data_IF_258424668186
#
_entry.id   IF_258424668186
#
_cell.length_a   1.000
_cell.length_b   1.000
_cell.length_c   1.000
_cell.angle_alpha   90.00
_cell.angle_beta   90.00
_cell.angle_gamma   90.00
#
_symmetry.space_group_name_H-M   'P 1'
#
loop_
_entity.id
_entity.type
_entity.pdbx_description
1 polymer ?
#
# COMPACT_ATOMS: atom_id res chain seq x y z
N UNK A 1 33.31 -11.48 -11.16
CA UNK A 1 32.93 -11.99 -9.96
C UNK A 1 31.38 -12.31 -10.27
N UNK A 2 31.11 -14.02 -9.78
CA UNK A 2 30.08 -14.42 -9.98
C UNK A 2 28.94 -13.57 -9.41
N UNK A 3 27.56 -13.74 -9.79
CA UNK A 3 26.82 -12.50 -9.35
C UNK A 3 26.37 -13.31 -7.67
N UNK A 4 26.24 -14.30 -7.58
CA UNK A 4 26.03 -15.25 -6.62
C UNK A 4 26.92 -15.04 -5.14
N UNK A 5 28.24 -15.11 -5.65
CA UNK A 5 29.22 -14.49 -4.67
C UNK A 5 29.00 -12.83 -3.92
N UNK A 6 28.92 -12.08 -5.30
CA UNK A 6 28.03 -10.64 -4.97
C UNK A 6 26.84 -10.31 -3.97
N UNK A 7 26.19 -11.69 -4.06
CA UNK A 7 24.90 -11.65 -3.68
C UNK A 7 25.43 -11.97 -2.30
N UNK A 8 25.97 -13.18 -1.99
CA UNK A 8 25.66 -13.65 -0.51
C UNK A 8 26.81 -12.53 0.46
N UNK A 9 28.25 -12.61 -0.20
CA UNK A 9 29.33 -12.17 0.18
C UNK A 9 29.03 -10.47 0.85
N UNK A 10 28.39 -9.76 -0.06
CA UNK A 10 28.18 -7.98 0.18
C UNK A 10 26.92 -7.32 -0.12
N UNK A 11 26.08 -8.03 -0.79
CA UNK A 11 25.02 -7.59 -1.16
C UNK A 11 24.05 -7.75 -0.55
N UNK A 12 23.66 -8.52 -0.37
CA UNK A 12 22.52 -9.15 1.09
C UNK A 12 23.23 -8.54 2.55
N UNK A 13 24.06 -8.75 3.07
CA UNK A 13 24.76 -7.91 4.44
C UNK A 13 24.31 -6.51 4.17
N UNK A 14 24.85 -6.19 2.93
CA UNK A 14 24.53 -4.58 2.97
C UNK A 14 23.00 -4.28 3.21
N UNK A 15 22.24 -5.31 2.11
CA UNK A 15 20.64 -4.92 2.48
C UNK A 15 20.23 -4.80 4.09
N UNK A 16 21.00 -5.88 4.22
CA UNK A 16 19.95 -6.29 6.34
C UNK A 16 20.45 -4.82 6.66
N UNK A 17 21.75 -4.16 6.98
CA UNK A 17 21.86 -3.37 7.05
C UNK A 17 21.38 -2.09 7.21
N UNK A 18 20.65 -2.01 5.57
CA UNK A 18 20.16 -0.30 5.31
C UNK A 18 19.11 -0.34 4.75
N UNK A 19 18.56 -1.26 4.15
CA UNK A 19 16.92 -1.85 3.95
C UNK A 19 16.17 -2.03 4.98
N UNK A 20 14.99 -1.71 5.06
CA UNK A 20 13.52 -2.16 5.69
C UNK A 20 13.25 -3.89 5.73
N UNK A 21 13.42 -4.72 6.72
CA UNK A 21 13.35 -5.87 6.74
C UNK A 21 12.00 -6.09 5.52
N UNK A 22 11.03 -5.81 5.48
CA UNK A 22 10.07 -6.22 4.34
C UNK A 22 10.49 -6.18 2.84
N UNK A 23 11.72 -5.36 2.14
CA UNK A 23 12.22 -5.01 1.44
C UNK A 23 13.32 -5.94 1.41
N UNK A 24 14.16 -6.41 2.26
CA UNK A 24 14.94 -7.75 2.61
C UNK A 24 14.22 -8.78 2.28
N UNK A 25 13.39 -9.16 2.57
CA UNK A 25 12.31 -10.19 2.54
C UNK A 25 12.15 -10.58 1.09
N UNK A 26 11.53 -9.88 0.27
CA UNK A 26 11.04 -9.04 -0.57
C UNK A 26 12.48 -9.58 -1.43
N UNK A 27 13.74 -9.24 -1.52
CA UNK A 27 14.29 -9.61 -2.52
C UNK A 27 15.11 -10.98 -2.32
N UNK A 28 14.70 -11.24 -1.08
CA UNK A 28 15.73 -12.90 -0.28
C UNK A 28 14.34 -13.71 -1.24
N UNK A 29 13.27 -13.62 -1.54
CA UNK A 29 12.29 -13.87 -2.35
C UNK A 29 12.91 -14.24 -3.63
N UNK A 30 13.08 -12.69 -4.30
CA UNK A 30 13.27 -12.31 -5.85
C UNK A 30 14.18 -13.66 -6.22
N UNK A 31 15.73 -13.41 -5.16
CA UNK A 31 16.64 -13.62 -5.96
C UNK A 31 16.59 -15.74 -5.73
N UNK A 32 16.31 -16.04 -4.53
CA UNK A 32 15.53 -17.29 -4.40
C UNK A 32 14.94 -17.96 -5.46
N UNK A 33 13.52 -17.38 -6.01
CA UNK A 33 12.29 -17.69 -6.99
C UNK A 33 13.41 -17.39 -8.70
N UNK A 34 14.51 -16.14 -8.99
CA UNK A 34 14.26 -15.91 -10.15
C UNK A 34 15.53 -15.69 -10.17
N UNK A 35 15.92 -14.65 -9.42
CA UNK A 35 17.36 -13.93 -10.33
C UNK A 35 18.21 -15.08 -9.59
N UNK A 36 18.67 -15.62 -8.92
CA UNK A 36 19.61 -16.49 -8.42
C UNK A 36 19.50 -17.80 -9.52
N UNK A 37 18.66 -18.41 -9.78
CA UNK A 37 18.73 -19.83 -10.60
C UNK A 37 19.19 -19.46 -11.96
N UNK A 38 18.24 -18.40 -12.54
CA UNK A 38 18.99 -17.55 -14.10
C UNK A 38 20.60 -17.15 -13.82
N UNK A 39 21.04 -16.30 -12.92
CA UNK A 39 22.08 -15.33 -13.37
C UNK A 39 23.11 -15.75 -11.96
N UNK A 40 23.09 -16.82 -10.96
CA UNK A 40 23.72 -16.98 -9.68
C UNK A 40 25.12 -17.35 -10.20
N UNK A 41 25.17 -17.88 -11.58
CA UNK A 41 26.31 -18.71 -11.91
C UNK A 41 26.84 -17.82 -13.05
N UNK A 42 27.07 -16.78 -13.36
CA UNK A 42 26.85 -16.27 -14.10
C UNK A 42 28.00 -15.00 -13.78
N UNK A 43 28.76 -14.80 -14.14
CA UNK A 43 29.85 -13.25 -14.25
C UNK A 43 29.35 -11.97 -14.57
N UNK A 44 29.00 -11.09 -13.50
CA UNK A 44 28.48 -9.96 -13.58
C UNK A 44 28.45 -9.27 -14.53
N UNK A 45 30.14 -9.39 -15.25
CA UNK A 45 30.48 -8.78 -16.24
C UNK A 45 29.61 -8.90 -17.89
N UNK A 46 28.91 -10.44 -17.64
CA UNK A 46 28.58 -11.04 -18.90
C UNK A 46 27.32 -10.92 -18.89
N UNK A 47 26.71 -10.69 -18.01
CA UNK A 47 25.12 -9.53 -17.82
C UNK A 47 24.74 -8.71 -18.26
N UNK A 48 24.08 -8.60 -19.51
CA UNK A 48 23.93 -8.05 -20.71
C UNK A 48 22.30 -7.63 -21.23
N UNK A 49 21.60 -6.89 -21.49
CA UNK A 49 20.16 -6.36 -22.01
C UNK A 49 19.85 -7.68 -22.47
N UNK A 50 20.82 -8.54 -23.67
CA UNK A 50 19.54 -9.40 -24.47
C UNK A 50 19.56 -10.20 -23.49
N UNK A 51 20.32 -10.82 -22.54
CA UNK A 51 19.83 -11.25 -21.85
C UNK A 51 18.84 -11.08 -20.42
N UNK A 52 19.10 -10.08 -20.20
CA UNK A 52 17.87 -9.51 -18.93
C UNK A 52 16.74 -9.59 -20.10
N UNK A 53 16.41 -9.16 -21.21
CA UNK A 53 15.21 -9.25 -22.17
C UNK A 53 15.01 -10.78 -22.49
N UNK A 54 15.73 -11.68 -22.84
CA UNK A 54 15.09 -13.00 -23.04
C UNK A 54 14.47 -13.68 -21.88
N UNK A 55 15.25 -13.51 -20.68
CA UNK A 55 14.90 -13.52 -18.99
C UNK A 55 13.59 -13.09 -19.06
N UNK A 56 13.49 -11.60 -18.81
CA UNK A 56 12.20 -11.07 -18.67
C UNK A 56 10.97 -11.60 -19.07
N UNK A 57 11.16 -12.26 -20.71
CA UNK A 57 10.09 -12.60 -21.80
C UNK A 57 9.36 -14.14 -21.67
N UNK A 58 10.03 -14.69 -20.46
CA UNK A 58 10.06 -16.30 -19.89
C UNK A 58 9.34 -15.86 -19.13
N UNK A 59 9.07 -14.73 -18.28
CA UNK A 59 7.67 -14.39 -17.32
C UNK A 59 6.37 -14.70 -17.72
N UNK A 60 5.29 -15.81 -16.86
CA UNK A 60 4.18 -15.58 -16.84
C UNK A 60 3.38 -14.23 -16.54
N UNK A 61 3.87 -14.14 -14.96
CA UNK A 61 3.69 -13.38 -14.63
C UNK A 61 4.62 -11.89 -14.69
N UNK A 62 3.54 -10.61 -14.95
CA UNK A 62 4.47 -9.59 -15.18
C UNK A 62 4.79 -8.75 -13.97
N UNK A 63 4.01 -8.86 -12.35
CA UNK A 63 4.93 -8.60 -11.69
C UNK A 63 5.76 -9.42 -10.94
N UNK A 64 5.96 -10.38 -11.04
CA UNK A 64 6.96 -11.23 -10.40
C UNK A 64 8.31 -10.90 -11.42
N UNK A 65 8.55 -11.25 -12.75
CA UNK A 65 9.35 -10.16 -14.00
C UNK A 65 9.44 -8.75 -13.37
N UNK A 66 8.92 -7.91 -12.98
CA UNK A 66 9.24 -6.73 -12.58
C UNK A 66 10.19 -6.61 -11.10
N UNK A 67 10.00 -7.61 -10.35
CA UNK A 67 10.17 -7.30 -8.86
C UNK A 67 11.09 -8.01 -8.84
N UNK A 68 11.88 -9.38 -9.85
CA UNK A 68 12.55 -10.10 -9.95
C UNK A 68 14.19 -8.85 -10.71
N UNK A 69 13.34 -8.02 -12.11
CA UNK A 69 14.21 -6.88 -12.67
C UNK A 69 14.79 -6.50 -11.77
N UNK A 70 13.81 -5.92 -10.39
CA UNK A 70 14.26 -4.70 -9.57
C UNK A 70 15.28 -4.94 -8.60
N UNK A 71 15.37 -6.07 -8.20
CA UNK A 71 16.33 -7.12 -7.58
C UNK A 71 17.90 -6.41 -8.26
N UNK A 72 17.83 -7.58 -9.40
CA UNK A 72 18.68 -7.27 -10.20
C UNK A 72 19.28 -6.09 -10.72
N UNK A 73 18.44 -5.12 -10.92
CA UNK A 73 19.24 -4.08 -11.16
C UNK A 73 19.48 -3.04 -10.11
N UNK A 74 19.08 -3.55 -8.68
CA UNK A 74 19.64 -2.59 -7.59
C UNK A 74 20.88 -3.15 -7.47
N UNK A 75 21.39 -4.75 -7.76
CA UNK A 75 22.95 -5.44 -7.62
C UNK A 75 23.59 -4.58 -8.28
N UNK A 76 23.27 -4.57 -9.80
CA UNK A 76 24.21 -4.49 -10.56
C UNK A 76 24.69 -2.74 -10.41
N UNK A 77 23.79 -2.08 -10.56
CA UNK A 77 23.81 -0.46 -10.02
C UNK A 77 24.97 -0.55 -8.64
N UNK A 78 24.74 -1.23 -7.89
CA UNK A 78 25.31 -1.07 -6.57
C UNK A 78 26.87 -1.70 -6.86
N UNK A 79 27.02 -2.62 -7.37
CA UNK A 79 28.04 -3.48 -7.95
C UNK A 79 29.30 -2.08 -8.91
N UNK A 80 28.24 -1.33 -9.41
CA UNK A 80 29.18 -0.15 -10.49
C UNK A 80 29.25 0.27 -9.65
N UNK A 81 28.40 0.89 -8.71
CA UNK A 81 28.74 2.16 -7.42
C UNK A 81 29.80 2.19 -6.48
N UNK A 82 30.12 0.36 -6.42
CA UNK A 82 31.13 -0.08 -5.61
C UNK A 82 32.43 -0.14 -6.60
N UNK A 83 32.78 -0.07 -7.66
CA UNK A 83 33.62 -0.38 -8.92
C UNK A 83 34.05 -1.86 -8.71
N UNK A 84 33.32 -2.37 -9.11
CA UNK A 84 32.89 -3.98 -9.08
C UNK A 84 32.90 -4.10 -10.82
N UNK A 85 31.93 -3.06 -11.17
CA UNK A 85 31.52 -3.08 -12.57
C UNK A 85 32.15 -1.81 -13.69
N UNK A 86 32.33 -2.06 -14.35
CA UNK A 86 32.70 -0.66 -15.45
C UNK A 86 31.47 -0.05 -16.39
N UNK A 87 30.50 -1.05 -16.59
CA UNK A 87 29.44 -0.87 -17.15
C UNK A 87 28.03 -0.98 -16.77
N UNK A 88 27.08 -0.20 -16.55
CA UNK A 88 26.22 0.08 -15.98
C UNK A 88 24.54 -0.60 -17.28
N UNK A 89 24.86 -1.71 -16.99
CA UNK A 89 23.58 -2.10 -18.26
C UNK A 89 21.93 -1.62 -18.17
N UNK A 90 21.83 -1.21 -16.45
CA UNK A 90 20.80 -0.81 -16.36
C UNK A 90 20.02 0.90 -17.17
N UNK A 91 21.20 0.94 -17.48
CA UNK A 91 20.94 2.60 -17.84
C UNK A 91 20.29 2.25 -19.32
N UNK A 92 20.43 1.14 -20.26
CA UNK A 92 19.98 0.90 -20.93
C UNK A 92 18.19 0.82 -21.22
N UNK A 93 17.71 0.91 -22.00
CA UNK A 93 16.33 0.33 -21.73
C UNK A 93 16.09 -1.20 -21.74
N UNK A 94 15.51 -1.53 -20.98
CA UNK A 94 14.68 -2.78 -20.44
C UNK A 94 13.52 -3.23 -20.84
N UNK A 95 12.92 -4.12 -21.64
CA UNK A 95 11.60 -4.64 -22.37
C UNK A 95 10.99 -5.07 -20.79
N UNK A 96 10.38 -4.53 -20.30
CA UNK A 96 9.69 -4.99 -19.12
C UNK A 96 8.28 -5.07 -19.64
N UNK A 97 7.64 -6.43 -18.88
CA UNK A 97 6.03 -6.94 -19.42
C UNK A 97 5.27 -6.13 -19.45
N UNK A 98 4.10 -5.44 -20.13
CA UNK A 98 2.92 -4.69 -19.22
C UNK A 98 2.45 -5.10 -18.38
N UNK A 99 2.43 -4.13 -17.64
CA UNK A 99 1.73 -4.30 -16.12
C UNK A 99 -0.19 -4.64 -16.20
N UNK A 100 -1.05 -5.29 -16.16
CA UNK A 100 -2.01 -5.29 -15.79
C UNK A 100 -2.55 -4.76 -14.86
N UNK A 101 -3.04 -3.48 -15.27
CA UNK A 101 -3.73 -2.54 -14.50
C UNK A 101 -4.77 -3.21 -13.36
N UNK A 102 -4.24 -2.68 -12.18
CA UNK A 102 -5.33 -3.35 -10.83
C UNK A 102 -6.31 -2.51 -10.82
N UNK A 103 -7.66 -3.36 -11.13
CA UNK A 103 -8.96 -2.98 -10.58
C UNK A 103 -9.35 -2.92 -9.05
N UNK A 104 -9.41 -2.15 -8.32
CA UNK A 104 -9.74 -2.93 -7.04
C UNK A 104 -11.18 -2.87 -6.99
N UNK A 105 -11.78 -3.77 -6.20
CA UNK A 105 -13.12 -4.06 -5.98
C UNK A 105 -13.17 -2.66 -4.71
N UNK A 106 -14.52 -2.18 -5.20
CA UNK A 106 -14.82 -1.21 -4.19
C UNK A 106 -15.88 -1.44 -3.90
N UNK A 107 -16.27 -0.94 -2.62
CA UNK A 107 -17.67 -0.55 -1.74
C UNK A 107 -18.18 0.59 -2.02
N UNK A 108 -19.43 0.66 -2.49
CA UNK A 108 -20.29 1.52 -2.74
C UNK A 108 -20.71 2.58 -0.72
N UNK A 109 -21.00 4.08 -1.18
CA UNK A 109 -21.57 4.55 0.45
C UNK A 109 -22.59 3.30 0.94
N UNK A 110 -23.54 2.68 0.63
CA UNK A 110 -24.47 1.83 0.87
C UNK A 110 -23.85 0.49 1.77
N UNK A 111 -22.95 -0.05 0.61
CA UNK A 111 -22.21 -0.87 1.49
C UNK A 111 -21.37 -0.68 1.97
N UNK A 112 -20.85 0.18 2.41
CA UNK A 112 -19.83 0.75 3.33
C UNK A 112 -20.59 0.81 4.55
N UNK A 113 -22.39 1.42 4.36
CA UNK A 113 -23.07 1.74 5.50
C UNK A 113 -23.46 0.14 6.36
N UNK A 114 -23.74 -0.53 5.09
CA UNK A 114 -24.21 -1.93 5.31
C UNK A 114 -23.34 -2.56 6.28
N UNK A 115 -21.90 -2.24 6.12
CA UNK A 115 -20.89 -3.19 6.18
C UNK A 115 -20.27 -2.88 7.84
N UNK A 116 -20.55 -1.38 8.23
CA UNK A 116 -20.49 -1.00 9.48
C UNK A 116 -21.70 -1.43 10.58
N UNK A 117 -23.05 -1.33 9.91
CA UNK A 117 -23.72 -1.75 11.16
C UNK A 117 -23.19 -3.25 11.79
N UNK A 118 -23.07 -4.34 10.38
CA UNK A 118 -22.86 -5.23 10.33
C UNK A 118 -21.51 -5.94 11.54
N UNK A 119 -20.70 -4.86 11.75
CA UNK A 119 -20.07 -4.71 12.88
C UNK A 119 -20.19 -4.29 14.23
N UNK A 120 -21.37 -3.90 14.31
CA UNK A 120 -21.80 -3.49 15.74
C UNK A 120 -21.30 -4.43 16.70
N UNK A 121 -20.67 -3.89 17.64
CA UNK A 121 -20.53 -4.92 18.82
C UNK A 121 -19.05 -6.35 18.64
N UNK A 122 -18.63 -6.15 17.24
CA UNK A 122 -17.59 -7.17 16.96
C UNK A 122 -16.34 -6.57 17.28
N UNK A 123 -15.04 -7.40 17.92
CA UNK A 123 -13.98 -6.78 18.59
C UNK A 123 -13.29 -5.88 17.32
N UNK A 124 -13.32 -5.97 15.99
CA UNK A 124 -12.85 -5.23 14.94
C UNK A 124 -13.75 -4.19 14.20
N UNK A 125 -14.65 -3.44 15.49
CA UNK A 125 -15.48 -2.63 15.29
C UNK A 125 -15.09 -1.59 15.13
N UNK A 126 -13.68 -1.24 16.13
CA UNK A 126 -13.12 0.17 16.51
C UNK A 126 -12.14 0.86 14.84
N UNK A 127 -11.19 -0.84 14.69
CA UNK A 127 -10.53 -0.77 13.30
C UNK A 127 -11.23 -0.60 12.50
N UNK A 128 -12.19 -1.05 11.94
CA UNK A 128 -13.25 -0.60 10.43
C UNK A 128 -13.61 0.59 11.14
N UNK A 129 -14.23 1.14 11.96
CA UNK A 129 -14.70 2.37 11.33
C UNK A 129 -13.79 3.53 11.20
N UNK A 130 -12.67 3.53 12.00
CA UNK A 130 -10.85 4.21 11.67
C UNK A 130 -11.14 4.15 9.82
N UNK A 131 -11.13 2.43 9.48
CA UNK A 131 -10.22 2.38 7.97
C UNK A 131 -11.07 3.11 7.34
N UNK A 132 -12.41 2.93 7.23
CA UNK A 132 -13.41 3.36 6.37
C UNK A 132 -13.92 4.81 6.48
N UNK A 133 -13.45 4.92 7.74
CA UNK A 133 -13.78 6.63 7.50
C UNK A 133 -12.53 7.78 7.24
N UNK A 134 -11.36 7.24 7.55
CA UNK A 134 -10.09 8.03 7.20
C UNK A 134 -8.91 7.57 5.79
N UNK A 135 -9.90 6.72 5.29
CA UNK A 135 -8.57 5.65 4.09
C UNK A 135 -7.36 5.63 4.21
N UNK A 136 -6.98 4.79 5.76
CA UNK A 136 -6.06 4.45 6.08
C UNK A 136 -5.55 3.61 4.91
N UNK A 137 -3.72 3.44 5.32
CA UNK A 137 -3.01 2.27 4.53
C UNK A 137 -3.29 0.83 5.51
N UNK A 138 -3.56 -0.15 5.35
CA UNK A 138 -3.96 -1.40 6.00
C UNK A 138 -2.88 -1.38 7.05
N UNK A 139 -1.58 -1.42 6.99
CA UNK A 139 -0.83 -1.76 7.96
C UNK A 139 -1.04 0.05 8.89
N UNK A 140 -1.33 1.33 8.49
CA UNK A 140 -1.49 1.94 9.34
C UNK A 140 -2.54 1.77 10.38
N UNK A 141 -4.17 1.16 10.05
CA UNK A 141 -5.14 0.74 10.52
C UNK A 141 -4.65 -0.18 11.22
N UNK A 142 -3.81 -0.90 11.05
CA UNK A 142 -3.63 -2.33 11.95
C UNK A 142 -2.54 -2.10 13.18
N UNK A 143 -1.89 -1.08 13.14
CA UNK A 143 -1.00 0.20 14.11
C UNK A 143 -1.65 1.22 14.88
N UNK A 144 -2.96 1.16 14.67
CA UNK A 144 -3.47 2.20 15.70
C UNK A 144 -4.14 1.73 16.97
N UNK A 145 -3.63 2.60 17.85
CA UNK A 145 -3.79 2.29 19.06
C UNK A 145 -5.15 3.39 19.38
N UNK A 146 -6.06 3.20 20.92
CA UNK A 146 -6.80 4.20 21.02
C UNK A 146 -6.50 5.85 21.91
N UNK A 147 -5.29 5.12 22.19
CA UNK A 147 -4.16 6.69 22.86
C UNK A 147 -4.07 7.85 21.55
N UNK A 148 -4.16 7.21 19.97
CA UNK A 148 -3.99 7.80 18.75
C UNK A 148 -5.42 8.72 18.46
N UNK A 149 -6.37 8.70 19.07
CA UNK A 149 -8.08 8.69 19.03
C UNK A 149 -8.30 9.79 20.42
N UNK A 150 -8.00 11.29 19.90
CA UNK A 150 -8.66 12.04 20.15
C UNK A 150 -10.09 12.42 19.87
N UNK A 151 -11.31 12.03 20.72
CA UNK A 151 -12.74 11.90 20.71
C UNK A 151 -13.01 13.01 21.20
N UNK A 152 -12.28 14.37 21.77
CA UNK A 152 -12.23 15.35 21.82
C UNK A 152 -12.57 16.78 20.83
N UNK A 153 -11.24 16.61 20.34
CA UNK A 153 -10.88 17.04 19.03
C UNK A 153 -12.22 16.54 17.63
N UNK A 154 -11.75 15.15 17.68
CA UNK A 154 -12.33 14.31 16.40
C UNK A 154 -11.44 13.98 15.56
N UNK A 155 -10.32 13.75 16.08
CA UNK A 155 -9.27 13.78 15.07
C UNK A 155 -8.49 11.77 15.64
N UNK A 156 -7.70 12.16 14.12
CA UNK A 156 -6.82 10.63 14.75
C UNK A 156 -5.44 10.75 14.29
N UNK A 157 -4.69 10.22 15.20
CA UNK A 157 -3.05 10.29 14.48
C UNK A 157 -2.54 9.31 13.88
N UNK A 158 -2.03 9.18 12.68
CA UNK A 158 -1.22 8.51 12.40
C UNK A 158 0.40 8.56 12.29
N UNK A 159 0.97 7.60 13.25
CA UNK A 159 1.91 7.62 13.83
C UNK A 159 3.60 6.26 13.04
N UNK A 160 2.64 5.36 12.97
CA UNK A 160 2.91 4.09 12.97
C UNK A 160 2.26 3.05 11.91
N UNK A 161 2.80 2.02 11.55
CA UNK A 161 2.30 0.99 10.99
C UNK A 161 2.09 0.02 11.30
N UNK A 162 1.38 -1.35 11.24
CA UNK A 162 1.88 -2.89 11.73
C UNK A 162 1.81 -3.46 10.94
N UNK A 163 3.33 -4.36 10.36
CA UNK A 163 3.11 -4.98 9.19
C UNK A 163 3.57 -6.77 9.56
N UNK A 164 3.00 -7.76 9.45
CA UNK A 164 3.69 -9.30 9.16
C UNK A 164 4.77 -9.28 8.38
N UNK A 165 6.10 -9.76 9.18
CA UNK A 165 7.06 -10.13 7.85
C UNK A 165 7.80 -11.30 8.57
N UNK A 166 8.08 -12.03 8.11
CA UNK A 166 9.06 -13.55 8.13
C UNK A 166 8.62 -14.38 9.55
N UNK A 167 6.98 -14.20 9.79
CA UNK A 167 6.50 -14.44 10.50
C UNK A 167 6.14 -14.23 12.19
N UNK A 168 6.65 -12.53 12.10
CA UNK A 168 6.49 -11.82 13.48
C UNK A 168 5.85 -10.00 13.01
N UNK A 169 5.84 -9.71 13.87
CA UNK A 169 5.04 -8.49 13.99
C UNK A 169 6.13 -7.47 13.63
N UNK A 170 5.86 -6.27 12.63
CA UNK A 170 6.92 -5.22 12.52
C UNK A 170 6.28 -3.85 12.45
N UNK A 171 6.87 -3.21 13.32
CA UNK A 171 6.20 -1.79 13.76
C UNK A 171 6.95 -0.70 12.69
N UNK A 172 6.16 -0.10 11.66
CA UNK A 172 7.04 0.93 11.04
C UNK A 172 6.36 1.52 10.91
N UNK A 173 7.57 2.60 10.83
CA UNK A 173 7.59 4.35 10.47
C UNK A 173 7.13 4.63 9.46
N UNK A 174 6.07 5.71 9.53
CA UNK A 174 5.44 6.52 7.55
C UNK A 174 7.16 6.92 6.96
N UNK A 175 6.73 6.17 5.61
CA UNK A 175 7.89 6.53 4.56
C UNK A 175 8.41 7.47 4.84
N UNK A 176 7.99 8.74 5.17
CA UNK A 176 7.62 10.30 5.03
C UNK A 176 7.27 11.18 5.70
N UNK A 177 7.58 12.28 6.09
CA UNK A 177 6.82 13.24 6.66
C UNK A 177 5.38 13.26 7.01
N UNK A 178 5.49 13.65 5.45
CA UNK A 178 4.27 13.50 4.62
C UNK A 178 3.00 12.30 5.27
N UNK A 179 3.41 11.04 5.77
CA UNK A 179 2.93 10.07 5.60
C UNK A 179 1.99 10.29 7.55
N UNK A 180 2.94 10.72 8.42
CA UNK A 180 2.89 10.90 9.60
C UNK A 180 1.86 12.14 9.78
N UNK A 181 0.80 12.06 10.06
CA UNK A 181 -0.61 13.56 9.54
C UNK A 181 -1.58 12.77 11.17
N UNK A 182 -2.41 14.26 10.85
CA UNK A 182 -3.88 14.12 11.74
C UNK A 182 -4.83 14.08 10.81
N UNK A 183 -5.87 13.27 10.96
CA UNK A 183 -6.90 12.86 10.37
C UNK A 183 -8.20 13.46 10.95
N UNK A 184 -9.35 14.56 10.47
CA UNK A 184 -10.51 14.51 11.13
C UNK A 184 -11.05 13.32 10.94
N UNK A 185 -11.96 12.92 12.17
CA UNK A 185 -13.14 12.05 11.99
C UNK A 185 -13.76 12.47 11.88
N UNK A 186 -15.03 12.13 11.26
CA UNK A 186 -16.57 12.38 11.03
C UNK A 186 -17.55 12.14 12.13
N UNK A 187 -18.30 12.80 12.47
CA UNK A 187 -19.38 12.85 13.65
C UNK A 187 -19.86 11.39 14.00
N UNK A 188 -20.13 10.53 13.09
CA UNK A 188 -20.76 9.36 13.13
C UNK A 188 -19.65 8.52 13.86
N UNK A 189 -18.55 8.20 13.71
CA UNK A 189 -17.24 7.81 13.83
C UNK A 189 -16.99 8.41 14.96
N UNK A 190 -16.97 9.70 15.33
CA UNK A 190 -16.73 10.16 16.76
C UNK A 190 -17.40 9.52 17.89
N UNK A 191 -19.18 9.81 17.29
CA UNK A 191 -20.03 9.07 18.83
C UNK A 191 -19.53 7.51 18.56
N UNK A 192 -19.92 6.56 17.72
CA UNK A 192 -19.46 5.05 17.68
C UNK A 192 -18.44 4.93 18.22
N UNK A 193 -17.68 5.42 18.33
CA UNK A 193 -15.66 5.01 18.89
C UNK A 193 -16.15 5.73 20.41
N UNK A 194 -16.89 6.85 20.67
CA UNK A 194 -17.18 7.17 22.14
C UNK A 194 -17.81 5.98 22.63
N UNK A 195 -18.52 5.46 21.83
CA UNK A 195 -19.52 4.10 23.15
C UNK A 195 -18.59 3.14 23.01
N UNK A 196 -18.45 2.70 21.94
CA UNK A 196 -17.01 1.36 22.04
C UNK A 196 -16.04 1.45 22.94
N UNK A 197 -15.58 2.96 23.16
CA UNK A 197 -13.82 2.98 24.12
C UNK A 197 -14.15 1.93 25.30
N UNK A 198 -12.88 1.29 24.82
CA UNK A 198 -12.41 0.50 26.16
C UNK A 198 -11.73 1.32 27.20
N UNK A 199 -11.68 0.66 28.89
CA UNK A 199 -11.28 1.31 29.74
C UNK A 199 -9.62 1.33 29.83
N UNK A 200 -9.20 0.07 29.53
CA UNK A 200 -7.54 -0.12 29.51
C UNK A 200 -7.11 0.22 28.01
N UNK A 201 -7.82 0.70 26.86
CA UNK A 201 -6.98 1.47 25.42
C UNK A 201 -6.42 0.49 24.56
N UNK A 202 -5.32 0.05 24.46
CA UNK A 202 -4.60 -1.07 23.56
C UNK A 202 -5.07 -0.84 22.05
N UNK A 203 -4.44 -1.58 21.41
CA UNK A 203 -4.78 -1.78 19.81
C UNK A 203 -5.92 -1.35 19.12
N UNK A 204 -6.36 -0.65 18.30
CA UNK A 204 -7.85 -1.31 17.58
C UNK A 204 -7.82 -2.40 17.13
N UNK A 205 -7.09 -3.36 16.80
CA UNK A 205 -7.65 -4.91 16.64
C UNK A 205 -7.24 -5.52 17.67
N UNK A 206 -7.04 -5.14 18.99
CA UNK A 206 -6.58 -5.99 20.36
C UNK A 206 -5.43 -6.71 20.10
N UNK A 207 -5.49 -7.90 20.52
CA UNK A 207 -4.37 -8.71 20.66
C UNK A 207 -4.03 -9.49 19.56
N UNK A 208 -5.08 -9.77 18.12
CA UNK A 208 -5.06 -10.13 16.96
C UNK A 208 -3.60 -9.51 15.89
N UNK A 209 -2.88 -10.63 15.57
CA UNK A 209 -2.20 -10.13 14.13
C UNK A 209 -2.83 -9.36 12.78
N UNK A 210 -2.22 -8.71 12.38
CA UNK A 210 -2.63 -8.65 10.72
C UNK A 210 -2.89 -9.39 10.08
N UNK A 211 -2.33 -10.54 9.99
CA UNK A 211 -3.12 -11.99 9.07
C UNK A 211 -4.57 -12.13 9.48
N UNK A 212 -4.24 -12.14 11.10
CA UNK A 212 -5.66 -12.98 12.03
C UNK A 212 -6.39 -11.50 11.84
N UNK A 213 -6.26 -10.94 11.73
CA UNK A 213 -7.39 -9.52 11.55
C UNK A 213 -8.03 -9.39 10.48
N UNK A 214 -6.57 -9.91 9.18
CA UNK A 214 -7.19 -10.17 7.50
C UNK A 214 -8.41 -11.13 7.76
N UNK A 215 -8.13 -12.32 8.16
CA UNK A 215 -8.60 -13.57 8.21
C UNK A 215 -10.25 -13.90 9.23
N UNK A 216 -10.00 -13.04 10.15
CA UNK A 216 -11.54 -12.01 10.92
C UNK A 216 -12.38 -11.59 10.29
N UNK A 217 -11.92 -10.51 9.75
CA UNK A 217 -12.58 -9.65 8.36
C UNK A 217 -13.38 -10.23 7.84
N UNK A 218 -12.45 -10.82 6.95
CA UNK A 218 -13.11 -12.01 5.59
C UNK A 218 -13.77 -12.64 6.36
N UNK A 219 -13.71 -13.57 7.61
CA UNK A 219 -14.42 -14.37 7.73
C UNK A 219 -15.93 -14.00 8.46
N UNK A 220 -16.30 -13.19 8.96
CA UNK A 220 -17.19 -12.42 9.42
C UNK A 220 -17.69 -11.89 8.76
N UNK A 221 -17.21 -10.95 7.53
CA UNK A 221 -18.31 -10.85 6.18
C UNK A 221 -18.60 -11.69 5.70
N UNK A 222 -18.04 -12.89 5.25
CA UNK A 222 -18.60 -14.25 4.63
C UNK A 222 -19.95 -14.87 5.57
N UNK A 223 -19.44 -14.45 6.64
CA UNK A 223 -21.07 -15.67 7.68
C UNK A 223 -22.08 -14.74 7.67
N UNK A 224 -21.60 -13.75 7.66
CA UNK A 224 -22.79 -12.68 7.87
C UNK A 224 -23.50 -11.89 6.56
N UNK A 225 -23.17 -12.46 5.52
CA UNK A 225 -23.44 -12.36 4.16
C UNK A 225 -23.38 -10.48 3.64
N UNK A 226 -22.23 -10.10 4.66
CA UNK A 226 -21.37 -8.80 4.43
C UNK A 226 -20.91 -8.20 3.14
N UNK A 227 -21.10 -6.72 2.57
CA UNK A 227 -20.06 -6.37 1.65
C UNK A 227 -18.88 -6.69 2.03
N UNK A 228 -17.72 -7.21 1.11
CA UNK A 228 -16.65 -7.70 1.28
C UNK A 228 -15.87 -7.31 0.56
N UNK A 229 -14.64 -6.25 0.52
CA UNK A 229 -13.10 -6.37 -0.03
C UNK A 229 -12.25 -6.53 0.94
N UNK A 230 -11.05 -6.98 -0.11
CA UNK A 230 -9.49 -6.72 0.80
C UNK A 230 -9.16 -5.45 1.36
N UNK A 231 -8.97 -5.72 3.26
CA UNK A 231 -8.61 -4.57 3.54
C UNK A 231 -8.08 -3.14 3.01
N UNK A 232 -7.07 -3.40 2.13
CA UNK A 232 -6.06 -2.30 1.27
C UNK A 232 -7.13 -1.28 0.47
N UNK A 233 -8.52 -2.25 -0.01
CA UNK A 233 -9.36 -1.69 -1.35
C UNK A 233 -10.49 -0.49 0.23
N UNK A 234 -10.50 -0.85 1.33
CA UNK A 234 -11.43 0.51 2.39
C UNK A 234 -10.91 1.46 1.59
N UNK A 235 -9.65 1.46 1.83
CA UNK A 235 -8.62 2.96 1.47
C UNK A 235 -9.43 3.30 0.25
N UNK A 236 -8.98 2.52 -0.75
CA UNK A 236 -9.46 2.76 -2.04
C UNK A 236 -11.22 3.44 -2.65
N UNK A 237 -12.06 2.27 -1.69
CA UNK A 237 -13.59 2.82 -1.23
C UNK A 237 -13.58 4.25 -1.26
N UNK A 238 -12.75 4.32 -0.06
CA UNK A 238 -13.03 5.83 0.84
C UNK A 238 -12.80 6.71 -0.51
N UNK A 239 -11.37 6.89 -0.83
CA UNK A 239 -11.19 7.85 -2.10
C UNK A 239 -12.05 7.74 -2.33
N UNK A 240 -12.80 6.80 -3.68
CA UNK A 240 -13.62 6.75 -4.48
C UNK A 240 -14.49 7.32 -3.94
N UNK A 241 -15.32 7.21 -3.27
CA UNK A 241 -16.80 7.56 -2.56
C UNK A 241 -15.97 8.88 -2.04
N UNK A 242 -15.47 9.74 -1.67
CA UNK A 242 -15.18 10.78 -1.28
C UNK A 242 -15.01 11.91 -2.33
N UNK A 243 -14.30 11.30 -3.20
CA UNK A 243 -14.05 12.22 -4.59
C UNK A 243 -15.98 12.13 -5.50
N UNK A 244 -16.14 11.33 -5.58
CA UNK A 244 -17.51 11.31 -6.22
C UNK A 244 -18.78 12.43 -5.46
N UNK A 245 -18.51 12.23 -3.85
CA UNK A 245 -19.16 12.76 -3.72
C UNK A 245 -18.57 15.02 -3.59
N UNK A 246 -17.95 14.83 -3.95
CA UNK A 246 -17.24 16.59 -4.33
C UNK A 246 -16.39 16.48 -3.73
N UNK A 247 -15.57 16.36 -3.41
CA UNK A 247 -14.19 16.33 -2.04
C UNK A 247 -12.91 16.51 -3.49
N UNK A 248 -12.14 17.79 -3.49
CA UNK A 248 -11.57 18.51 -3.73
C UNK A 248 -10.28 17.07 -3.91
N UNK A 249 -9.39 16.72 -5.10
CA UNK A 249 -8.50 15.54 -5.04
C UNK A 249 -7.76 16.17 -4.26
N UNK A 250 -6.86 17.66 -3.80
CA UNK A 250 -5.82 18.00 -3.62
C UNK A 250 -5.50 17.36 -2.25
N UNK A 251 -7.41 17.94 -1.59
CA UNK A 251 -7.41 17.54 -0.15
C UNK A 251 -7.61 15.76 0.13
N UNK A 252 -8.19 14.95 -0.85
CA UNK A 252 -8.11 13.67 -0.51
C UNK A 252 -6.36 13.20 -0.75
N UNK A 253 -5.54 13.55 -1.83
CA UNK A 253 -4.30 13.44 -1.91
C UNK A 253 -3.35 13.19 -0.40
N UNK A 254 -4.04 14.39 0.33
CA UNK A 254 -3.60 14.81 1.66
C UNK A 254 -3.66 13.89 2.66
N UNK A 255 -5.41 13.85 2.82
CA UNK A 255 -5.65 12.64 3.79
C UNK A 255 -5.38 11.48 3.55
N UNK A 256 -5.14 10.91 2.71
CA UNK A 256 -4.39 9.56 1.69
C UNK A 256 -2.97 9.55 2.25
N UNK A 257 -2.30 10.83 2.44
CA UNK A 257 -0.38 11.12 2.83
C UNK A 257 -0.02 10.50 1.34
N UNK A 258 -0.37 10.93 0.22
CA UNK A 258 0.71 10.88 -0.93
C UNK A 258 1.61 11.61 -1.12
N UNK A 259 2.73 11.38 -1.46
CA UNK A 259 3.73 12.68 -1.65
C UNK A 259 3.46 13.01 -3.16
N UNK A 260 3.17 12.70 -3.51
CA UNK A 260 2.57 13.10 -5.46
C UNK A 260 0.91 13.06 -5.71
N UNK A 261 0.10 13.79 -6.08
CA UNK A 261 -1.13 13.51 -6.48
C UNK A 261 -1.34 12.90 -7.65
N UNK A 262 -0.16 12.77 -8.33
CA UNK A 262 -0.08 12.13 -9.95
C UNK A 262 -0.60 10.68 -9.33
N UNK A 263 -0.60 10.04 -8.06
CA UNK A 263 -1.01 8.93 -7.26
C UNK A 263 -2.38 8.91 -7.45
N UNK A 264 -2.74 9.99 -6.78
CA UNK A 264 -4.23 9.92 -6.12
C UNK A 264 -5.39 10.28 -7.94
N UNK A 265 -4.81 11.01 -9.00
CA UNK A 265 -5.65 11.13 -10.08
C UNK A 265 -5.09 9.92 -10.88
N UNK A 266 -4.39 9.03 -11.11
CA UNK A 266 -4.15 7.99 -11.74
C UNK A 266 -5.07 6.61 -10.99
N UNK A 267 -5.18 6.32 -10.26
CA UNK A 267 -5.90 5.76 -9.46
C UNK A 267 -7.48 6.29 -9.67
N UNK A 268 -8.16 7.44 -9.52
CA UNK A 268 -9.52 7.80 -8.95
C UNK A 268 -10.13 8.97 -10.01
N UNK A 269 -9.55 9.59 -10.62
CA UNK A 269 -10.07 10.13 -11.80
C UNK A 269 -9.89 9.64 -13.09
N UNK A 270 -11.53 9.42 -13.39
CA UNK A 270 -11.51 9.16 -14.73
C UNK A 270 -13.48 9.91 -15.01
N UNK A 271 -13.08 11.32 -15.43
CA UNK A 271 -14.24 11.62 -15.35
C UNK A 271 -14.75 11.20 -16.54
N UNK A 272 -16.13 10.70 -16.44
CA UNK A 272 -16.83 10.21 -17.53
C UNK A 272 -17.56 11.81 -18.08
N UNK A 273 -18.43 11.49 -19.13
CA UNK A 273 -18.99 12.44 -19.99
C UNK A 273 -19.97 13.10 -18.61
N UNK A 274 -20.83 12.71 -17.76
CA UNK A 274 -21.50 13.55 -16.78
C UNK A 274 -20.48 14.41 -16.14
N UNK A 275 -19.21 13.64 -15.48
CA UNK A 275 -19.03 14.48 -14.74
C UNK A 275 -18.10 15.58 -15.40
N UNK A 276 -17.93 15.76 -17.01
CA UNK A 276 -17.62 17.07 -17.67
C UNK A 276 -18.67 18.03 -17.98
N UNK A 277 -20.20 17.52 -17.48
CA UNK A 277 -20.84 18.08 -17.97
C UNK A 277 -21.55 19.61 -16.60
N UNK A 278 -21.13 18.47 -15.12
CA UNK A 278 -21.40 18.95 -14.20
C UNK A 278 -19.95 20.24 -14.13
N UNK A 279 -19.27 19.73 -14.52
CA UNK A 279 -18.20 21.24 -14.36
C UNK A 279 -18.36 22.32 -15.29
N UNK A 280 -19.06 22.20 -16.66
CA UNK A 280 -19.49 22.93 -17.53
C UNK A 280 -20.50 23.83 -16.76
N UNK A 281 -21.92 22.89 -16.41
CA UNK A 281 -22.78 23.48 -15.82
C UNK A 281 -22.31 24.42 -14.53
N UNK A 282 -21.06 24.11 -13.88
CA UNK A 282 -20.94 24.95 -12.99
C UNK A 282 -19.92 26.35 -12.73
N UNK A 283 -18.98 26.01 -14.28
CA UNK A 283 -18.82 27.21 -14.60
C UNK A 283 -19.39 28.31 -15.32
N UNK A 284 -20.21 27.28 -16.02
CA UNK A 284 -21.89 28.47 -16.57
C UNK A 284 -22.41 29.23 -15.56
N UNK A 285 -22.67 28.69 -14.65
CA UNK A 285 -23.49 29.21 -13.45
C UNK A 285 -22.30 30.67 -12.87
N UNK A 286 -21.17 30.27 -12.91
CA UNK A 286 -20.29 31.54 -12.22
C UNK A 286 -20.16 32.61 -13.49
N UNK A 287 -20.37 32.23 -14.59
CA UNK A 287 -20.30 33.48 -15.45
C UNK A 287 -21.29 33.89 -15.48
N UNK A 288 -22.42 33.66 -15.42
CA UNK A 288 -24.08 33.95 -15.80
C UNK A 288 -24.62 34.57 -14.70
N UNK A 289 -24.03 34.61 -13.48
CA UNK A 289 -24.30 34.88 -11.85
C UNK A 289 -25.79 34.00 -11.38
#
# INVERSE_FOLDING_TARGET
MLLNDFWTGRFRPYCLRTLRESTVVGYESAWRLHVGPAFGRMDMDAIDVARVDGWLAGFDRPGAARKAWALLRAMLRRAVRWGLLDRDVTRRDVALPRRRRYEPCLLTVRQTRDLLRGFYGHELEAWLVCAVSCGLRTEEGYGLEWRDIDLRRGVIRIERGLQWVSGHECVVEPKTELSRRTLPLPRFAVNRLREIRPREGGRLIGTLTPPQTARAYASWCRRHGLPHVPARNLRHSWATNALAAGADIAVVSRMLGHSDIKTTAQYYLRPDITALRDAQRLYERALIG
#
